data_IF_621754579234
#
_entry.id   IF_621754579234
#
_cell.length_a   1.000
_cell.length_b   1.000
_cell.length_c   1.000
_cell.angle_alpha   90.00
_cell.angle_beta   90.00
_cell.angle_gamma   90.00
#
_symmetry.space_group_name_H-M   'P 1'
#
loop_
_entity.id
_entity.type
_entity.pdbx_description
1 polymer ?
#
# COMPACT_ATOMS: atom_id res chain seq x y z
N UNK A 1 3.63 -33.03 4.92
CA UNK A 1 4.61 -31.72 5.81
C UNK A 1 4.81 -30.89 4.93
N UNK A 2 3.74 -29.76 4.58
CA UNK A 2 4.17 -28.86 3.75
C UNK A 2 5.02 -27.66 4.21
N UNK A 3 6.43 -27.37 3.76
CA UNK A 3 7.59 -26.11 4.03
C UNK A 3 6.08 -24.90 4.50
N UNK A 4 6.07 -24.31 5.66
CA UNK A 4 5.78 -22.91 6.43
C UNK A 4 5.90 -21.86 4.65
N UNK A 5 5.61 -20.65 5.24
CA UNK A 5 5.72 -19.00 4.43
C UNK A 5 7.02 -18.94 4.92
N UNK A 6 7.91 -19.34 3.62
CA UNK A 6 9.13 -19.03 3.50
C UNK A 6 9.27 -17.38 3.12
N UNK A 7 9.33 -16.45 4.17
CA UNK A 7 9.00 -14.88 3.88
C UNK A 7 10.12 -14.59 3.55
N UNK A 8 11.31 -14.75 3.40
CA UNK A 8 12.70 -14.62 2.89
C UNK A 8 12.89 -14.87 1.44
N UNK A 9 11.92 -15.90 1.12
CA UNK A 9 11.82 -16.48 -0.29
C UNK A 9 10.83 -15.94 -1.37
N UNK A 10 10.98 -15.43 -2.39
CA UNK A 10 9.93 -15.01 -3.48
C UNK A 10 8.68 -16.17 -3.29
N UNK A 11 7.62 -15.61 -3.67
CA UNK A 11 5.94 -16.68 -4.28
C UNK A 11 6.54 -16.72 -5.29
N UNK A 12 7.75 -16.40 -6.09
CA UNK A 12 8.52 -17.37 -7.27
C UNK A 12 9.57 -17.91 -7.40
N UNK A 13 9.68 -18.37 -6.18
CA UNK A 13 11.30 -19.04 -6.05
C UNK A 13 12.63 -18.10 -6.02
N UNK A 14 12.83 -16.89 -6.08
CA UNK A 14 13.98 -16.01 -6.56
C UNK A 14 14.39 -15.39 -5.56
N UNK A 15 15.75 -14.09 -5.29
CA UNK A 15 16.03 -13.70 -4.36
C UNK A 15 15.28 -13.07 -3.70
N UNK A 16 14.56 -12.54 -2.41
CA UNK A 16 13.59 -11.59 -1.67
C UNK A 16 14.15 -10.00 -2.53
N UNK A 17 15.40 -9.43 -3.06
CA UNK A 17 15.71 -8.03 -3.33
C UNK A 17 16.06 -7.91 -4.81
N UNK A 18 15.40 -9.06 -5.38
CA UNK A 18 14.78 -8.84 -7.42
C UNK A 18 13.92 -8.24 -7.34
N UNK A 19 13.88 -7.30 -8.35
CA UNK A 19 12.35 -6.97 -9.31
C UNK A 19 11.94 -8.09 -9.31
N UNK A 20 10.39 -8.55 -8.59
CA UNK A 20 10.05 -9.76 -9.00
C UNK A 20 9.41 -9.40 -10.48
N UNK A 21 8.72 -10.31 -11.17
CA UNK A 21 8.48 -10.10 -12.12
C UNK A 21 6.93 -11.31 -12.80
N UNK A 22 7.66 -12.25 -11.64
CA UNK A 22 6.13 -13.26 -11.48
C UNK A 22 6.03 -13.53 -10.19
N UNK A 23 4.85 -13.59 -10.55
CA UNK A 23 4.27 -13.72 -8.69
C UNK A 23 2.61 -14.89 -9.07
N UNK A 24 2.14 -14.96 -8.23
CA UNK A 24 0.96 -16.20 -7.47
C UNK A 24 -0.17 -15.14 -7.94
N UNK A 25 -0.84 -15.15 -9.01
CA UNK A 25 -2.61 -14.60 -8.89
C UNK A 25 -2.98 -14.55 -7.77
N UNK A 26 -2.86 -15.13 -6.56
CA UNK A 26 -3.46 -15.23 -5.66
C UNK A 26 -3.49 -14.13 -4.46
N UNK A 27 -2.04 -14.02 -4.68
CA UNK A 27 -1.25 -13.13 -3.75
C UNK A 27 -1.86 -11.65 -3.83
N UNK A 28 -1.33 -11.36 -5.82
CA UNK A 28 -1.58 -10.12 -6.49
C UNK A 28 -3.42 -9.43 -6.34
N UNK A 29 -4.42 -10.45 -6.40
CA UNK A 29 -5.57 -10.43 -5.80
C UNK A 29 -5.98 -10.06 -4.50
N UNK A 30 -4.97 -10.63 -3.30
CA UNK A 30 -5.34 -10.44 -2.19
C UNK A 30 -4.84 -9.03 -1.92
N UNK A 31 -3.78 -8.97 -2.47
CA UNK A 31 -2.96 -7.78 -2.08
C UNK A 31 -3.72 -6.30 -2.80
N UNK A 32 -4.64 -6.68 -3.70
CA UNK A 32 -5.15 -5.54 -4.49
C UNK A 32 -6.87 -5.33 -3.69
N UNK A 33 -7.41 -6.50 -3.64
CA UNK A 33 -8.24 -6.45 -2.09
C UNK A 33 -7.89 -5.88 -0.63
N UNK A 34 -6.96 -5.99 -0.16
CA UNK A 34 -6.45 -5.61 1.37
C UNK A 34 -6.06 -3.94 0.68
N UNK A 35 -5.71 -3.40 -0.12
CA UNK A 35 -5.20 -1.94 -0.53
C UNK A 35 -6.98 -1.38 -1.10
N UNK A 36 -7.20 -1.81 -1.71
CA UNK A 36 -8.82 -1.68 -2.06
C UNK A 36 -9.67 -1.19 -1.02
N UNK A 37 -9.71 -2.12 -0.06
CA UNK A 37 -10.57 -1.87 1.38
C UNK A 37 -10.02 -1.00 2.39
N UNK A 38 -8.82 -0.75 2.73
CA UNK A 38 -8.19 0.39 3.25
C UNK A 38 -8.45 1.66 2.66
N UNK A 39 -8.41 1.53 1.29
CA UNK A 39 -8.51 3.14 0.51
C UNK A 39 -10.17 3.31 0.67
N UNK A 40 -10.93 2.56 0.55
CA UNK A 40 -12.67 2.90 0.98
C UNK A 40 -12.49 2.80 2.25
N UNK A 41 -12.04 2.50 3.23
CA UNK A 41 -11.89 2.68 5.24
C UNK A 41 -11.73 4.63 4.90
N UNK A 42 -10.32 5.05 4.11
CA UNK A 42 -9.86 6.12 4.38
C UNK A 42 -10.67 6.74 3.72
N UNK A 43 -11.68 6.75 2.76
CA UNK A 43 -12.69 7.49 2.40
C UNK A 43 -13.53 7.91 2.77
N UNK A 44 -14.09 6.80 3.96
CA UNK A 44 -15.25 6.51 4.61
C UNK A 44 -15.13 7.59 5.98
N UNK A 45 -13.92 7.35 6.18
CA UNK A 45 -13.56 7.86 7.65
C UNK A 45 -12.91 9.32 7.28
N UNK A 46 -12.42 10.21 5.75
CA UNK A 46 -12.57 11.66 5.42
C UNK A 46 -13.21 12.33 6.17
N UNK A 47 -14.79 12.01 5.95
CA UNK A 47 -15.91 12.74 6.29
C UNK A 47 -15.92 12.79 8.17
N UNK A 48 -15.26 12.03 9.19
CA UNK A 48 -15.69 12.07 10.54
C UNK A 48 -13.84 12.36 11.22
N UNK A 49 -12.50 11.95 10.60
CA UNK A 49 -11.50 11.80 10.82
C UNK A 49 -10.40 12.02 9.76
N UNK A 50 -10.67 13.19 9.35
CA UNK A 50 -9.27 13.35 8.38
C UNK A 50 -7.78 13.23 8.69
N UNK A 51 -7.55 13.14 9.88
CA UNK A 51 -6.61 12.95 10.45
C UNK A 51 -6.10 11.15 10.09
N UNK A 52 -7.16 10.64 10.92
CA UNK A 52 -6.99 9.23 10.54
C UNK A 52 -7.26 8.76 9.40
N UNK A 53 -8.06 9.25 8.37
CA UNK A 53 -7.57 9.25 7.27
C UNK A 53 -6.77 9.80 6.04
N UNK A 54 -5.79 10.31 6.72
CA UNK A 54 -4.79 10.74 6.23
C UNK A 54 -3.29 9.34 6.28
N UNK A 55 -3.26 9.30 7.77
CA UNK A 55 -2.65 8.13 8.14
C UNK A 55 -3.24 6.78 7.01
N UNK A 56 -4.18 6.34 6.95
CA UNK A 56 -4.23 5.22 6.20
C UNK A 56 -4.19 5.51 5.01
N UNK A 57 -4.39 6.37 4.39
CA UNK A 57 -4.07 7.02 3.33
C UNK A 57 -2.72 6.59 3.29
N UNK A 58 -1.76 7.58 3.45
CA UNK A 58 0.01 7.67 3.91
C UNK A 58 0.37 6.00 3.59
N UNK A 59 0.01 5.39 4.96
CA UNK A 59 -0.07 3.82 4.77
C UNK A 59 -0.21 3.05 3.94
N UNK A 60 -1.33 3.41 3.35
CA UNK A 60 -1.36 2.45 1.71
C UNK A 60 -0.78 2.92 0.55
N UNK A 61 -0.58 4.05 0.56
CA UNK A 61 0.73 4.58 -0.69
C UNK A 61 1.94 3.88 -0.32
N UNK A 62 2.37 4.20 1.20
CA UNK A 62 3.73 4.12 0.95
C UNK A 62 3.91 2.20 0.73
N UNK A 63 2.93 1.65 1.97
CA UNK A 63 2.79 -0.07 1.08
C UNK A 63 2.30 -0.29 -0.04
N UNK A 64 1.95 0.23 -1.02
CA UNK A 64 1.69 0.11 -2.49
C UNK A 64 3.14 0.04 -3.26
N UNK A 65 3.91 1.51 -2.47
CA UNK A 65 5.39 1.86 -3.09
C UNK A 65 6.68 0.72 -2.99
N UNK A 66 6.33 0.18 -1.53
CA UNK A 66 7.14 -1.11 -1.05
C UNK A 66 6.76 -2.36 -1.87
N UNK A 67 5.76 -2.53 -2.15
CA UNK A 67 5.17 -3.47 -3.11
C UNK A 67 5.60 -3.63 -4.53
N UNK A 68 5.40 -2.36 -4.99
CA UNK A 68 6.01 -1.84 -6.19
C UNK A 68 7.43 -2.40 -6.86
N UNK A 69 8.31 -2.27 -5.64
CA UNK A 69 9.82 -1.94 -5.81
C UNK A 69 10.05 -3.07 -5.05
N UNK A 70 9.67 -3.66 -4.36
CA UNK A 70 9.92 -5.29 -4.06
C UNK A 70 9.40 -6.37 -3.76
N UNK A 71 8.68 -6.21 -4.48
CA UNK A 71 7.59 -6.80 -4.31
C UNK A 71 6.61 -7.74 -2.70
N UNK A 72 5.74 -8.73 -3.06
CA UNK A 72 5.29 -9.05 -1.36
C UNK A 72 6.92 -9.52 -0.90
N UNK A 73 7.00 -8.27 0.23
CA UNK A 73 8.20 -8.43 1.25
C UNK A 73 7.70 -7.90 2.48
N UNK A 74 8.49 -8.78 3.59
CA UNK A 74 8.01 -8.18 4.72
C UNK A 74 8.36 -6.80 4.94
N UNK A 75 9.47 -5.74 4.48
CA UNK A 75 8.56 -4.50 4.18
C UNK A 75 7.45 -4.04 3.65
N UNK A 76 6.74 -4.70 3.15
CA UNK A 76 5.12 -4.67 2.62
C UNK A 76 4.28 -5.54 3.39
N UNK A 77 4.06 -4.77 4.65
CA UNK A 77 2.65 -5.59 5.31
C UNK A 77 2.14 -6.26 4.75
N UNK A 78 1.03 -5.76 3.97
CA UNK A 78 -0.12 -6.22 2.95
C UNK A 78 0.00 -7.30 2.03
N UNK A 79 1.62 -6.79 1.35
CA UNK A 79 2.35 -8.42 0.62
C UNK A 79 2.47 -9.61 1.29
N UNK A 80 3.48 -9.32 2.58
CA UNK A 80 3.42 -10.41 3.36
C UNK A 80 2.36 -11.15 4.15
N UNK A 81 1.56 -10.11 4.53
CA UNK A 81 0.26 -11.37 4.78
C UNK A 81 -0.58 -11.43 3.91
N UNK A 82 -0.79 -11.04 2.70
CA UNK A 82 -1.65 -11.86 1.57
C UNK A 82 -0.91 -12.77 1.02
N UNK A 83 0.50 -12.84 1.25
CA UNK A 83 1.33 -14.31 0.61
C UNK A 83 1.12 -14.94 1.99
N UNK A 84 0.94 -14.85 3.20
CA UNK A 84 0.68 -15.48 4.81
C UNK A 84 -0.73 -16.63 4.53
N UNK A 85 -1.61 -15.78 4.12
CA UNK A 85 -3.16 -15.94 3.97
C UNK A 85 -2.91 -17.07 2.64
N UNK A 86 -2.52 -16.78 1.70
CA UNK A 86 -3.25 -17.57 0.45
C UNK A 86 -1.78 -18.95 0.28
N UNK A 87 -0.56 -18.65 1.08
CA UNK A 87 0.79 -20.00 0.90
C UNK A 87 -0.11 -21.01 0.83
N UNK A 88 -1.22 -21.50 1.31
CA UNK A 88 -1.77 -23.02 0.98
C UNK A 88 -2.33 -23.02 0.11
N UNK A 89 -2.68 -22.00 -0.89
CA UNK A 89 -3.83 -21.69 -1.79
C UNK A 89 -2.62 -21.14 -3.29
N UNK A 90 -1.50 -21.36 -3.35
CA UNK A 90 -1.44 -20.74 -4.62
C UNK A 90 -1.57 -21.05 -6.13
N UNK A 91 -2.40 -20.03 -6.70
CA UNK A 91 -2.55 -19.41 -7.83
C UNK A 91 -1.90 -19.90 -9.10
N UNK A 92 -1.87 -19.82 -10.08
CA UNK A 92 -1.10 -19.80 -11.08
C UNK A 92 -0.71 -18.76 -11.50
N UNK A 93 1.10 -18.82 -11.84
CA UNK A 93 2.40 -17.69 -11.88
C UNK A 93 1.54 -16.92 -12.99
N UNK A 94 1.72 -15.64 -12.61
CA UNK A 94 1.28 -14.51 -13.53
C UNK A 94 2.39 -13.66 -13.84
N UNK A 95 2.35 -12.69 -14.57
CA UNK A 95 3.35 -11.71 -14.83
C UNK A 95 2.86 -10.58 -14.16
N UNK A 96 3.32 -9.96 -12.82
CA UNK A 96 3.39 -9.03 -11.76
C UNK A 96 3.49 -7.47 -12.44
N UNK A 97 4.05 -7.71 -13.59
CA UNK A 97 4.05 -5.71 -13.99
C UNK A 97 3.44 -5.31 -14.44
N UNK A 98 2.04 -5.35 -14.99
CA UNK A 98 0.81 -4.93 -15.12
C UNK A 98 0.36 -4.39 -13.82
N UNK A 99 0.32 -4.98 -12.78
CA UNK A 99 -0.18 -4.70 -11.08
C UNK A 99 0.72 -4.11 -10.58
N UNK A 100 2.31 -4.07 -10.81
CA UNK A 100 3.07 -3.00 -10.39
C UNK A 100 2.49 -1.58 -11.33
N UNK A 101 2.56 -1.84 -12.10
CA UNK A 101 2.38 -0.15 -12.80
C UNK A 101 0.82 0.11 -12.33
N UNK A 102 -0.05 -0.54 -12.10
CA UNK A 102 -1.34 -0.36 -11.47
C UNK A 102 -1.38 0.20 -10.06
N UNK A 103 -0.51 -0.62 -8.86
CA UNK A 103 -0.50 -0.05 -7.87
C UNK A 103 0.48 0.93 -7.49
N UNK A 104 1.61 1.23 -8.61
CA UNK A 104 2.75 2.39 -8.66
C UNK A 104 1.66 3.97 -9.05
N UNK A 105 0.28 3.78 -10.09
CA UNK A 105 -0.04 5.09 -9.95
C UNK A 105 -1.61 4.97 -8.97
N UNK A 106 -1.64 3.80 -8.07
CA UNK A 106 -2.42 4.25 -6.60
C UNK A 106 -1.29 4.94 -5.61
N UNK A 107 0.01 4.40 -5.64
CA UNK A 107 0.30 4.67 -4.97
C UNK A 107 0.88 6.16 -5.03
N UNK A 108 1.18 6.53 -5.92
CA UNK A 108 1.45 8.21 -6.43
C UNK A 108 0.04 8.99 -6.25
N UNK A 109 -1.30 8.68 -6.65
CA UNK A 109 -1.96 9.12 -6.23
C UNK A 109 -2.59 9.74 -4.82
N UNK A 110 -2.60 8.19 -3.98
CA UNK A 110 -2.56 8.58 -2.55
C UNK A 110 -1.22 9.52 -1.91
N UNK A 111 -0.06 9.47 -2.35
CA UNK A 111 0.97 10.12 -2.18
C UNK A 111 0.55 11.74 -2.17
N UNK A 112 0.64 12.09 -3.77
CA UNK A 112 -0.11 13.75 -4.17
C UNK A 112 -1.13 14.27 -3.05
N UNK A 113 -2.60 13.38 -3.29
CA UNK A 113 -3.55 13.77 -2.32
C UNK A 113 -2.83 14.07 -1.33
N UNK A 114 -2.13 13.64 -0.46
CA UNK A 114 -1.80 13.70 1.17
C UNK A 114 -0.79 14.93 0.98
N UNK A 115 0.49 14.85 0.05
CA UNK A 115 1.02 16.01 -0.09
C UNK A 115 0.26 17.54 -1.22
N UNK A 116 -0.72 17.35 -1.19
CA UNK A 116 -1.92 18.26 -1.53
C UNK A 116 -2.29 18.88 0.03
N UNK A 117 -2.54 17.76 0.39
CA UNK A 117 -3.88 18.54 1.51
C UNK A 117 -2.53 18.91 2.38
N UNK A 118 -1.44 18.47 2.83
CA UNK A 118 -0.34 18.90 3.86
C UNK A 118 -0.07 20.54 3.31
N UNK A 119 0.08 21.12 2.01
CA UNK A 119 0.44 22.18 1.70
C UNK A 119 -0.46 23.24 1.98
N UNK A 120 -1.60 22.57 1.61
CA UNK A 120 -3.04 23.86 1.94
C UNK A 120 -3.45 23.94 3.44
N UNK A 121 -2.36 23.33 4.27
CA UNK A 121 -2.68 23.76 5.83
C UNK A 121 -1.55 24.75 6.39
N UNK A 122 -0.71 24.83 5.73
CA UNK A 122 0.53 26.02 6.28
C UNK A 122 0.43 27.05 6.08
N UNK A 123 -0.67 27.84 5.41
CA UNK A 123 -0.99 29.01 5.28
C UNK A 123 -2.40 29.67 6.59
N UNK A 124 -2.87 29.17 7.12
CA UNK A 124 -4.11 29.51 8.26
C UNK A 124 -4.03 29.29 9.85
N UNK A 125 -2.51 29.69 9.81
CA UNK A 125 -1.90 30.30 11.35
C UNK A 125 -1.37 31.18 11.53
N UNK A 126 -1.74 32.30 10.64
CA UNK A 126 -0.94 33.88 11.08
C UNK A 126 -2.07 34.73 10.85
N UNK A 127 -3.55 34.62 12.08
CA UNK A 127 -3.85 35.88 12.19
C UNK A 127 -4.18 36.34 13.78
N UNK A 128 -2.71 36.78 14.03
CA UNK A 128 -2.38 37.44 15.25
C UNK A 128 -3.52 38.94 15.66
N UNK A 129 -4.07 38.78 16.82
CA UNK A 129 -4.98 39.38 17.18
C UNK A 129 -4.36 40.51 17.16
N UNK A 130 -5.17 41.26 16.53
CA UNK A 130 -5.96 42.77 16.60
C UNK A 130 -7.05 43.71 16.98
N UNK A 131 -6.93 43.86 17.99
CA UNK A 131 -8.55 44.42 18.55
C UNK A 131 -8.80 44.58 19.80
N UNK A 132 -7.99 45.23 20.50
CA UNK A 132 -7.62 45.82 21.86
C UNK A 132 -8.48 47.60 21.41
N UNK A 133 -8.90 47.92 22.54
CA UNK A 133 -9.48 49.01 22.82
C UNK A 133 -11.45 49.20 23.15
#
# INVERSE_FOLDING_TARGET
RGEGPKLCYQAGGGPWLTFQTLLFGNVLRLVALLQVTLLAAALALHATSPRSAAVLLGFVGVDALLFVLFGPSPLSPLGALATALVWRRRGSVVSAVPYKFTFGLYAIGCLANLACAYRGGGEAGGDDGEGGE
#
